data_IF_713007461063
#
_entry.id   IF_713007461063
#
_cell.length_a   1.000
_cell.length_b   1.000
_cell.length_c   1.000
_cell.angle_alpha   90.00
_cell.angle_beta   90.00
_cell.angle_gamma   90.00
#
_symmetry.space_group_name_H-M   'P 1'
#
loop_
_entity.id
_entity.type
_entity.pdbx_description
1 polymer ?
#
# COMPACT_ATOMS: atom_id res chain seq x y z
N UNK A 1 -26.79 15.95 -19.91
CA UNK A 1 -26.31 16.28 -19.72
C UNK A 1 -25.94 16.00 -19.48
N UNK A 2 -25.44 15.97 -20.06
CA UNK A 2 -25.16 15.75 -19.42
C UNK A 2 -24.33 15.54 -19.47
N UNK A 3 -24.03 15.14 -18.50
CA UNK A 3 -23.41 14.96 -18.76
C UNK A 3 -22.76 14.90 -18.53
N UNK A 4 -22.64 15.03 -18.72
CA UNK A 4 -21.46 15.05 -18.35
C UNK A 4 -21.13 15.32 -18.09
N UNK A 5 -20.86 15.57 -17.34
CA UNK A 5 -20.73 16.65 -16.42
C UNK A 5 -20.26 16.19 -16.07
N UNK A 6 -20.68 15.53 -15.64
CA UNK A 6 -20.54 14.84 -14.74
C UNK A 6 -19.99 13.75 -14.76
N UNK A 7 -19.78 13.41 -15.50
CA UNK A 7 -18.89 12.98 -15.37
C UNK A 7 -17.60 12.79 -15.36
N UNK A 8 -17.25 14.03 -15.85
CA UNK A 8 -16.20 14.08 -15.57
C UNK A 8 -15.80 14.27 -14.40
N UNK A 9 -16.40 14.42 -13.60
CA UNK A 9 -15.63 14.63 -12.46
C UNK A 9 -15.48 13.25 -12.20
N UNK A 10 -15.91 12.34 -12.61
CA UNK A 10 -15.70 11.73 -12.32
C UNK A 10 -14.85 11.14 -12.92
N UNK A 11 -14.32 11.52 -13.26
CA UNK A 11 -13.54 11.54 -14.09
C UNK A 11 -12.57 9.69 -13.79
N UNK A 12 -12.73 9.50 -12.54
CA UNK A 12 -11.78 8.25 -12.41
C UNK A 12 -12.91 7.05 -12.96
N UNK A 13 -12.20 6.25 -13.44
CA UNK A 13 -13.07 4.67 -13.62
C UNK A 13 -12.63 4.10 -13.15
N UNK A 14 -13.13 2.99 -12.86
CA UNK A 14 -12.99 1.64 -11.97
C UNK A 14 -11.47 1.32 -11.91
N UNK A 15 -10.88 1.65 -13.28
CA UNK A 15 -9.38 1.30 -13.53
C UNK A 15 -8.33 1.98 -12.67
N UNK A 16 -8.85 3.49 -12.13
CA UNK A 16 -8.07 4.40 -12.10
C UNK A 16 -8.04 4.15 -9.86
N UNK A 17 -6.31 3.85 -9.55
CA UNK A 17 -6.32 3.31 -8.21
C UNK A 17 -5.47 4.77 -7.79
N UNK A 18 -5.67 5.20 -6.61
CA UNK A 18 -5.79 6.34 -5.98
C UNK A 18 -4.01 5.80 -5.63
N UNK A 19 -3.27 7.01 -5.44
CA UNK A 19 -1.65 6.87 -5.30
C UNK A 19 -1.77 7.81 -3.47
N UNK A 20 -1.59 7.30 -2.66
CA UNK A 20 -1.35 7.32 -1.24
C UNK A 20 0.46 8.37 -1.25
N UNK A 21 0.30 9.27 -1.84
CA UNK A 21 1.84 9.44 -1.87
C UNK A 21 2.50 9.70 -0.68
N UNK A 22 1.91 10.50 0.48
CA UNK A 22 2.48 10.88 1.37
C UNK A 22 2.04 10.68 2.71
N UNK A 23 2.79 9.31 3.23
CA UNK A 23 2.00 8.80 4.20
C UNK A 23 2.95 9.29 5.29
N UNK A 24 3.73 10.33 6.11
CA UNK A 24 4.25 11.13 7.08
C UNK A 24 4.18 10.01 8.22
N UNK A 25 5.11 10.15 8.90
CA UNK A 25 5.18 9.60 10.26
C UNK A 25 3.58 10.59 11.00
N UNK A 26 3.22 9.84 11.64
CA UNK A 26 2.35 10.36 12.30
C UNK A 26 0.99 10.76 10.99
N UNK A 27 0.99 10.03 10.28
CA UNK A 27 -0.22 9.82 9.14
C UNK A 27 -1.03 10.15 10.25
N UNK A 28 -2.77 10.79 9.86
CA UNK A 28 -3.67 10.19 10.92
C UNK A 28 -4.15 9.40 10.92
N UNK A 29 -4.90 9.13 12.36
CA UNK A 29 -5.43 7.61 12.83
C UNK A 29 -6.66 7.55 12.07
N UNK A 30 -7.71 8.77 11.92
CA UNK A 30 -8.77 8.43 11.21
C UNK A 30 -8.54 8.26 9.91
N UNK A 31 -7.31 8.31 8.89
CA UNK A 31 -7.09 7.49 7.72
C UNK A 31 -6.70 6.19 7.89
N UNK A 32 -7.25 5.34 8.89
CA UNK A 32 -7.12 3.95 9.06
C UNK A 32 -7.50 3.16 8.54
N UNK A 33 -8.97 3.45 7.85
CA UNK A 33 -10.12 2.75 7.38
C UNK A 33 -9.93 2.48 5.97
N UNK A 34 -9.86 1.68 5.21
CA UNK A 34 -9.41 1.42 3.80
C UNK A 34 -10.65 2.66 2.92
N UNK A 35 -11.39 3.08 3.42
CA UNK A 35 -12.27 4.55 3.34
C UNK A 35 -11.63 5.79 3.07
N UNK A 36 -10.29 5.57 2.95
CA UNK A 36 -9.91 7.17 2.59
C UNK A 36 -10.25 8.10 2.10
N UNK A 37 -10.82 9.30 2.42
CA UNK A 37 -11.22 10.22 1.25
C UNK A 37 -10.36 10.61 -0.50
N UNK A 38 -10.80 10.39 -0.83
CA UNK A 38 -10.34 10.31 -2.74
C UNK A 38 -9.82 11.43 -2.65
N UNK A 39 -9.82 12.91 -2.05
CA UNK A 39 -8.97 13.98 -1.75
C UNK A 39 -7.78 13.88 -1.56
N UNK A 40 -7.50 12.59 -0.55
CA UNK A 40 -6.25 12.51 -0.23
C UNK A 40 -4.99 11.78 -1.34
N UNK A 41 -5.86 11.59 -2.20
CA UNK A 41 -4.83 10.94 -3.76
C UNK A 41 -4.74 12.50 -4.73
N UNK A 42 -3.59 12.68 -4.90
CA UNK A 42 -3.42 13.36 -6.01
C UNK A 42 -3.10 13.03 -7.43
N UNK A 43 -2.83 11.69 -7.37
CA UNK A 43 -2.80 10.90 -8.52
C UNK A 43 -2.98 9.90 -8.62
N UNK A 44 -3.40 9.43 -9.73
CA UNK A 44 -4.25 8.01 -9.77
C UNK A 44 -3.12 6.80 -11.20
N UNK A 45 -2.92 5.59 -10.64
CA UNK A 45 -2.62 5.04 -12.19
C UNK A 45 -4.09 4.00 -12.55
N UNK A 46 -3.68 3.64 -13.50
CA UNK A 46 -4.62 2.72 -14.22
C UNK A 46 -4.13 1.54 -13.76
N UNK A 47 -4.88 0.42 -13.43
CA UNK A 47 -4.38 -1.06 -13.70
C UNK A 47 -6.08 -1.48 -14.17
N UNK A 48 -6.24 -1.76 -14.83
CA UNK A 48 -7.09 -2.88 -15.29
C UNK A 48 -7.85 -3.87 -15.23
N UNK A 49 -6.43 -4.75 -14.76
CA UNK A 49 -6.61 -5.81 -14.39
C UNK A 49 -7.05 -6.05 -12.76
N UNK A 50 -6.57 -4.84 -12.00
CA UNK A 50 -7.02 -5.01 -10.64
C UNK A 50 -8.33 -4.56 -10.47
N UNK A 51 -9.24 -5.56 -9.74
CA UNK A 51 -11.03 -5.41 -9.50
C UNK A 51 -10.74 -5.61 -8.19
N UNK A 52 -10.37 -4.97 -7.04
CA UNK A 52 -10.48 -4.78 -5.84
C UNK A 52 -10.98 -2.84 -6.10
N UNK A 53 -12.06 -2.78 -5.71
CA UNK A 53 -12.71 -1.61 -5.21
C UNK A 53 -12.13 -0.81 -4.20
N UNK A 54 -11.46 -1.26 -3.46
CA UNK A 54 -10.28 -0.85 -1.96
C UNK A 54 -9.14 -0.79 -2.50
N UNK A 55 -8.91 -1.26 -4.14
CA UNK A 55 -6.87 -1.08 -4.20
C UNK A 55 -6.54 0.31 -4.27
N UNK A 56 -5.46 0.26 -3.56
CA UNK A 56 -4.75 2.04 -3.27
C UNK A 56 -3.11 1.46 -3.91
N UNK A 57 -2.11 2.34 -4.20
CA UNK A 57 -1.16 2.44 -4.16
C UNK A 57 -0.73 3.68 -3.46
N UNK A 58 0.82 3.24 -3.11
CA UNK A 58 1.76 3.75 -2.29
C UNK A 58 3.43 4.33 -3.58
N UNK A 59 3.76 4.63 -3.17
CA UNK A 59 5.33 5.21 -3.56
C UNK A 59 6.48 4.54 -2.43
N UNK A 60 6.78 3.83 -2.84
CA UNK A 60 8.27 3.21 -2.35
C UNK A 60 8.80 4.65 -1.78
N UNK A 61 9.68 4.34 -0.27
CA UNK A 61 10.47 5.34 0.43
C UNK A 61 11.53 4.51 0.86
N UNK A 62 12.47 5.38 1.03
CA UNK A 62 13.54 4.42 1.09
C UNK A 62 14.50 3.20 0.32
N UNK A 63 15.26 2.78 1.11
CA UNK A 63 15.93 1.21 0.19
C UNK A 63 15.63 0.42 1.05
N UNK A 64 14.49 -0.08 2.26
CA UNK A 64 14.56 -1.00 2.78
C UNK A 64 14.01 -2.23 1.74
N UNK A 65 13.26 -2.40 0.66
CA UNK A 65 12.38 -3.24 0.36
C UNK A 65 13.51 -3.46 -1.38
N UNK A 66 14.87 -3.00 -1.68
CA UNK A 66 15.58 -2.61 -2.49
C UNK A 66 16.69 -4.52 -2.32
N UNK A 67 16.61 -5.11 -3.28
CA UNK A 67 16.99 -4.74 -4.94
C UNK A 67 15.60 -4.46 -5.70
N UNK A 68 14.57 -5.16 -4.65
CA UNK A 68 12.88 -5.75 -5.50
C UNK A 68 12.05 -4.53 -6.06
N UNK A 69 12.71 -3.42 -4.78
CA UNK A 69 11.54 -2.15 -5.17
C UNK A 69 12.46 -1.07 -5.09
N UNK A 70 12.44 -0.28 -5.49
CA UNK A 70 13.25 1.09 -5.83
C UNK A 70 12.41 2.17 -5.02
N UNK A 71 13.00 3.05 -4.36
CA UNK A 71 12.21 4.51 -3.86
C UNK A 71 11.81 5.18 -5.52
N UNK A 72 10.51 5.66 -5.50
CA UNK A 72 10.06 5.71 -6.46
C UNK A 72 9.05 4.93 -7.09
N UNK A 73 9.24 3.45 -7.23
CA UNK A 73 8.59 2.63 -7.17
C UNK A 73 7.13 3.03 -6.95
N UNK A 74 5.89 2.32 -7.84
CA UNK A 74 4.31 2.63 -7.24
C UNK A 74 4.19 0.92 -7.27
N UNK A 75 3.86 0.69 -6.43
CA UNK A 75 3.07 -0.48 -5.97
C UNK A 75 1.61 -0.20 -5.08
N UNK A 76 0.95 -1.57 -5.49
CA UNK A 76 -0.50 -1.69 -5.71
C UNK A 76 -0.70 -2.43 -5.06
N UNK A 77 -1.76 -2.00 -3.99
CA UNK A 77 -2.36 -3.52 -2.56
C UNK A 77 -3.50 -3.62 -2.83
N UNK A 78 -4.04 -4.59 -2.54
CA UNK A 78 -5.43 -5.69 -3.00
C UNK A 78 -5.94 -6.10 -1.16
N UNK A 79 -6.72 -4.95 -1.05
CA UNK A 79 -6.76 -5.09 0.84
C UNK A 79 -8.11 -6.43 0.57
N UNK A 80 -8.89 -6.65 -0.36
CA UNK A 80 -9.96 -7.54 -0.43
C UNK A 80 -9.40 -8.89 -1.04
N UNK A 81 -7.77 -8.82 -0.56
CA UNK A 81 -6.62 -10.46 -1.04
C UNK A 81 -6.41 -10.45 0.24
N UNK A 82 -6.48 -11.45 0.73
CA UNK A 82 -5.81 -12.18 2.11
C UNK A 82 -4.51 -12.07 2.07
N UNK A 83 -3.23 -11.84 2.84
CA UNK A 83 -1.90 -11.93 2.58
C UNK A 83 -1.84 -12.74 2.82
N UNK A 84 -0.86 -13.87 2.16
CA UNK A 84 0.19 -14.97 2.72
C UNK A 84 1.65 -15.02 3.16
N UNK A 85 1.74 -15.58 4.23
CA UNK A 85 3.49 -15.67 4.58
C UNK A 85 4.16 -15.63 3.64
N UNK A 86 5.27 -14.78 3.61
CA UNK A 86 6.03 -14.62 2.54
C UNK A 86 5.94 -13.70 1.57
N UNK A 87 4.25 -12.70 1.63
CA UNK A 87 4.59 -12.06 0.60
C UNK A 87 4.70 -10.36 1.25
N UNK A 88 5.03 -9.61 0.47
CA UNK A 88 5.05 -8.19 0.62
C UNK A 88 3.86 -7.76 0.81
N UNK A 89 4.37 -6.83 1.95
CA UNK A 89 2.51 -6.12 2.38
C UNK A 89 2.87 -4.86 2.64
N UNK A 90 1.75 -4.03 2.61
CA UNK A 90 1.92 -2.88 3.16
C UNK A 90 1.03 -3.44 4.46
N UNK A 91 2.05 -2.82 5.84
CA UNK A 91 1.13 -3.33 7.15
C UNK A 91 1.00 -2.24 7.91
N UNK A 92 -0.25 -2.01 8.29
CA UNK A 92 -0.59 -0.68 9.27
C UNK A 92 -0.35 -0.99 10.56
N UNK A 93 -0.36 -0.15 11.25
CA UNK A 93 0.02 -0.50 12.95
C UNK A 93 -1.10 0.23 13.81
N UNK A 94 -1.45 -0.50 15.13
CA UNK A 94 -2.49 0.47 15.78
C UNK A 94 -1.99 1.70 15.82
N UNK A 95 -0.66 1.77 16.35
CA UNK A 95 -0.59 3.40 16.43
C UNK A 95 -0.50 4.13 14.71
N UNK A 96 -0.75 3.72 14.35
CA UNK A 96 -1.07 4.95 12.73
C UNK A 96 -0.03 4.25 11.95
N UNK A 97 1.25 3.71 12.44
CA UNK A 97 2.42 4.06 11.69
C UNK A 97 2.13 3.00 10.54
N UNK A 98 2.93 3.03 9.22
CA UNK A 98 3.00 2.25 7.86
C UNK A 98 3.84 1.54 7.61
N UNK A 99 4.23 0.33 6.97
CA UNK A 99 5.61 0.17 6.40
C UNK A 99 5.31 -0.74 5.47
N UNK A 100 6.48 -1.18 4.53
CA UNK A 100 6.46 -2.03 3.39
C UNK A 100 7.22 -3.10 3.71
N UNK A 101 6.76 -3.97 3.72
CA UNK A 101 7.80 -5.32 4.22
C UNK A 101 7.67 -6.35 3.78
N UNK A 102 8.33 -7.25 3.67
CA UNK A 102 7.69 -9.09 3.67
C UNK A 102 7.41 -9.73 4.41
N UNK A 103 6.48 -10.18 4.93
CA UNK A 103 5.74 -10.20 6.01
C UNK A 103 5.58 -11.97 5.94
N UNK A 104 6.44 -12.48 7.30
CA UNK A 104 6.24 -13.70 7.21
C UNK A 104 5.41 -14.05 8.54
N UNK A 105 4.77 -15.25 8.69
CA UNK A 105 4.05 -15.91 9.75
C UNK A 105 5.13 -16.40 10.37
N UNK A 106 5.48 -15.63 12.12
CA UNK A 106 6.32 -16.38 12.79
C UNK A 106 5.76 -17.16 13.37
N UNK A 107 4.93 -17.04 14.59
CA UNK A 107 4.76 -18.13 15.27
C UNK A 107 3.04 -17.94 14.85
N UNK A 108 1.81 -18.45 15.69
CA UNK A 108 0.63 -18.14 15.18
C UNK A 108 -0.18 -16.97 16.06
N UNK A 109 0.78 -16.03 16.83
CA UNK A 109 0.36 -14.56 17.12
C UNK A 109 1.42 -13.58 16.87
N UNK A 110 2.73 -14.22 16.18
CA UNK A 110 3.62 -12.96 15.86
C UNK A 110 3.62 -13.16 14.09
N UNK A 111 4.12 -12.00 13.73
CA UNK A 111 4.85 -11.55 12.19
C UNK A 111 5.93 -11.26 12.69
N UNK A 112 7.03 -11.26 11.45
CA UNK A 112 8.43 -11.26 11.25
C UNK A 112 8.06 -10.16 9.91
N UNK A 113 8.51 -8.62 10.21
CA UNK A 113 8.60 -8.15 9.20
C UNK A 113 9.75 -7.84 8.16
N UNK A 114 10.15 -7.97 7.59
CA UNK A 114 11.56 -8.61 6.72
C UNK A 114 11.99 -7.32 5.92
N UNK A 115 12.81 -6.70 5.83
CA UNK A 115 13.02 -5.89 4.50
C UNK A 115 13.75 -6.67 3.87
N UNK A 116 13.71 -6.89 2.30
CA UNK A 116 14.71 -7.27 1.67
C UNK A 116 16.12 -6.51 1.33
N UNK A 117 16.59 -5.57 1.98
CA UNK A 117 18.24 -5.40 2.22
C UNK A 117 18.50 -5.49 3.47
N UNK A 118 19.35 -6.19 3.55
CA UNK A 118 20.10 -6.69 4.31
C UNK A 118 20.56 -5.39 5.46
N UNK A 119 20.70 -4.26 4.97
CA UNK A 119 21.36 -3.25 5.65
C UNK A 119 20.11 -3.49 6.85
N UNK A 120 19.12 -3.30 6.52
CA UNK A 120 18.16 -3.01 7.59
C UNK A 120 17.68 -4.21 8.07
N UNK A 121 17.30 -3.94 9.78
CA UNK A 121 16.88 -5.48 10.45
C UNK A 121 15.59 -6.14 10.93
N UNK A 122 15.39 -6.56 10.63
CA UNK A 122 13.93 -7.27 10.90
C UNK A 122 13.09 -7.32 12.09
N UNK A 123 11.92 -6.86 12.04
CA UNK A 123 11.48 -6.88 13.70
C UNK A 123 10.17 -8.00 13.57
N UNK A 124 9.91 -8.60 14.75
CA UNK A 124 8.96 -9.17 15.66
C UNK A 124 7.83 -8.60 15.80
N UNK A 125 6.47 -8.36 15.59
CA UNK A 125 5.73 -8.00 16.15
C UNK A 125 4.51 -8.91 16.59
N UNK A 126 3.37 -8.53 17.05
CA UNK A 126 2.03 -9.08 17.62
C UNK A 126 1.14 -8.79 16.68
N UNK A 127 0.92 -10.01 16.30
CA UNK A 127 -0.85 -9.81 15.15
C UNK A 127 -1.44 -8.60 15.58
N UNK A 128 -1.68 -9.36 16.67
CA UNK A 128 -2.47 -7.74 17.45
C UNK A 128 -2.21 -6.10 17.47
N UNK A 129 -0.74 -6.24 17.29
CA UNK A 129 -0.53 -4.90 16.37
C UNK A 129 -1.23 -4.49 15.28
N UNK A 130 -1.24 -4.88 14.33
CA UNK A 130 -1.38 -4.92 13.06
C UNK A 130 -2.73 -4.70 12.83
N UNK A 131 -3.01 -3.50 12.08
CA UNK A 131 -4.57 -2.97 11.91
C UNK A 131 -5.06 -3.26 10.24
N UNK A 132 -4.05 -3.35 9.40
CA UNK A 132 -3.96 -3.66 8.28
C UNK A 132 -3.13 -4.15 7.50
N UNK A 133 -3.05 -5.18 7.13
CA UNK A 133 -2.32 -6.09 6.03
C UNK A 133 -2.73 -6.38 4.83
N UNK A 134 -1.86 -5.69 3.64
CA UNK A 134 -2.61 -5.88 2.77
C UNK A 134 -1.75 -6.08 1.37
N UNK A 135 -1.51 -7.62 0.77
CA UNK A 135 -0.51 -7.90 -0.42
C UNK A 135 -0.50 -6.72 -1.10
N UNK A 136 1.26 -6.62 -1.80
CA UNK A 136 0.84 -6.20 -2.97
C UNK A 136 1.23 -7.03 -4.11
N UNK A 137 0.23 -6.29 -4.65
CA UNK A 137 -0.05 -7.20 -6.41
C UNK A 137 0.02 -6.52 -7.68
N UNK A 138 0.98 -5.54 -8.07
CA UNK A 138 1.57 -5.08 -8.84
C UNK A 138 2.69 -3.79 -8.35
N UNK A 139 3.68 -3.85 -9.34
CA UNK A 139 5.26 -2.76 -8.95
C UNK A 139 5.06 -2.41 -10.09
N UNK A 140 4.90 -0.96 -10.06
CA UNK A 140 5.14 0.12 -11.11
C UNK A 140 6.66 0.86 -10.74
N UNK A 141 7.33 0.17 -12.06
CA UNK A 141 8.85 0.85 -11.63
C UNK A 141 8.97 2.29 -11.94
N UNK A 142 9.45 3.21 -11.14
CA UNK A 142 10.11 4.12 -11.28
C UNK A 142 11.08 4.71 -12.63
N UNK A 143 10.54 4.97 -13.60
CA UNK A 143 11.49 5.40 -14.47
C UNK A 143 12.14 6.94 -14.11
N UNK A 144 13.23 6.88 -14.43
CA UNK A 144 14.09 7.95 -13.92
C UNK A 144 14.34 8.71 -15.88
N UNK A 145 15.17 9.94 -15.89
CA UNK A 145 14.66 10.34 -17.24
C UNK A 145 16.62 11.02 -16.73
#
# INVERSE_FOLDING_TARGET
MNSTESNTRRHHSEDDIPVINKVPAGYPRDFTDLDYPPSVADEYVRCPDIHDPQAFAARVVGDSMEPDYHEGDIVVFAPNTPAESGQDCFVRLETGETTFKRVYQDTPATLRLQPLNARHPAHIISRREVTGLWPAVVRIAHLDD
#
